data_IF_949503739600
#
_entry.id   IF_949503739600
#
_cell.length_a   1.000
_cell.length_b   1.000
_cell.length_c   1.000
_cell.angle_alpha   90.00
_cell.angle_beta   90.00
_cell.angle_gamma   90.00
#
_symmetry.space_group_name_H-M   'P 1'
#
loop_
_entity.id
_entity.type
_entity.pdbx_description
1 polymer ?
#
# COMPACT_ATOMS: atom_id res chain seq x y z
N UNK A 1 -15.76 12.28 -2.18
CA UNK A 1 -14.25 12.40 -2.11
C UNK A 1 -13.76 12.07 -3.40
N UNK A 2 -12.50 12.74 -3.72
CA UNK A 2 -12.25 12.75 -5.56
C UNK A 2 -11.28 11.29 -5.36
N UNK A 3 -11.80 10.04 -5.99
CA UNK A 3 -11.13 8.69 -6.48
C UNK A 3 -9.26 9.26 -6.97
N UNK A 4 -9.47 10.22 -7.52
CA UNK A 4 -8.07 10.63 -8.16
C UNK A 4 -7.06 11.57 -6.95
N UNK A 5 -7.79 11.98 -5.71
CA UNK A 5 -7.12 12.50 -4.80
C UNK A 5 -6.37 11.44 -4.05
N UNK A 6 -7.46 10.39 -3.59
CA UNK A 6 -6.99 8.62 -2.58
C UNK A 6 -5.80 8.13 -3.85
N UNK A 7 -5.84 8.25 -4.89
CA UNK A 7 -4.62 7.59 -6.35
C UNK A 7 -3.64 8.66 -6.16
N UNK A 8 -3.31 10.03 -5.96
CA UNK A 8 -2.57 10.34 -5.98
C UNK A 8 -1.89 9.97 -4.47
N UNK A 9 -2.56 10.13 -3.49
CA UNK A 9 -2.14 9.78 -1.86
C UNK A 9 -1.55 8.47 -1.86
N UNK A 10 -2.13 7.35 -2.72
CA UNK A 10 -1.85 6.25 -2.53
C UNK A 10 -0.46 6.33 -3.51
N UNK A 11 -0.12 6.67 -3.95
CA UNK A 11 0.90 6.35 -4.90
C UNK A 11 2.62 7.33 -4.22
N UNK A 12 1.54 8.37 -3.58
CA UNK A 12 2.95 9.19 -2.71
C UNK A 12 3.12 8.57 -1.19
N UNK A 13 2.30 7.49 -1.02
CA UNK A 13 2.51 6.71 0.32
C UNK A 13 3.51 5.09 0.14
N UNK A 14 2.92 5.12 -1.29
CA UNK A 14 4.32 3.98 -2.23
C UNK A 14 5.58 4.26 -2.49
N UNK A 15 5.48 5.78 -2.95
CA UNK A 15 6.75 6.11 -3.19
C UNK A 15 7.63 6.37 -2.29
N UNK A 16 6.82 6.87 -0.90
CA UNK A 16 7.34 7.28 0.60
C UNK A 16 8.18 5.78 1.19
N UNK A 17 6.96 4.84 1.31
CA UNK A 17 7.49 3.13 1.99
C UNK A 17 8.27 2.30 0.39
N UNK A 18 8.97 3.17 -0.45
CA UNK A 18 9.70 2.68 -1.83
C UNK A 18 9.15 0.88 -2.06
N UNK A 19 7.73 0.91 -2.06
CA UNK A 19 7.12 0.18 -2.80
C UNK A 19 6.69 0.24 -4.25
N UNK A 20 8.11 1.03 -4.79
CA UNK A 20 7.48 1.47 -6.12
C UNK A 20 8.13 0.35 -7.46
N UNK A 21 8.77 -0.64 -6.73
CA UNK A 21 9.23 -1.14 -7.27
C UNK A 21 8.74 -2.97 -7.80
N UNK A 22 7.82 -2.91 -7.85
CA UNK A 22 6.70 -3.52 -7.62
C UNK A 22 7.00 -5.18 -7.71
N UNK A 23 7.93 -5.37 -6.59
CA UNK A 23 8.54 -6.27 -6.22
C UNK A 23 8.07 -6.81 -4.60
N UNK A 24 8.23 -6.10 -4.28
CA UNK A 24 8.24 -5.47 -2.92
C UNK A 24 6.97 -5.51 -2.07
N UNK A 25 6.03 -5.09 -3.03
CA UNK A 25 4.44 -4.72 -2.60
C UNK A 25 4.30 -3.73 -3.63
N UNK A 26 2.71 -3.27 -2.60
CA UNK A 26 2.10 -1.82 -3.33
C UNK A 26 0.80 -1.97 -2.48
N UNK A 27 0.58 0.10 -2.62
CA UNK A 27 -0.17 0.52 -2.08
C UNK A 27 -1.42 0.40 -2.59
N UNK A 28 -2.76 0.09 -2.02
CA UNK A 28 -3.66 0.46 -2.68
C UNK A 28 -4.98 1.18 -1.76
N UNK A 29 -5.37 2.21 -2.58
CA UNK A 29 -5.94 3.64 -1.65
C UNK A 29 -7.42 3.09 -1.98
N UNK A 30 -7.85 2.53 -0.85
CA UNK A 30 -10.09 2.82 -0.81
C UNK A 30 -10.59 3.48 -0.32
N UNK A 31 -11.50 3.58 -0.07
CA UNK A 31 -12.42 4.39 0.31
C UNK A 31 -12.14 5.10 1.82
N UNK A 32 -12.18 4.15 2.56
CA UNK A 32 -11.97 4.02 4.30
C UNK A 32 -10.51 4.32 4.06
N UNK A 33 -9.41 4.27 3.41
CA UNK A 33 -7.83 4.70 3.98
C UNK A 33 -6.95 3.82 3.09
N UNK A 34 -5.61 3.74 3.52
CA UNK A 34 -4.84 2.51 2.76
C UNK A 34 -4.92 0.92 2.89
N UNK A 35 -4.57 0.35 1.90
CA UNK A 35 -4.05 -0.80 2.42
C UNK A 35 -2.69 -1.00 1.99
N UNK A 36 -1.37 -1.46 2.61
CA UNK A 36 -0.06 -1.64 2.27
C UNK A 36 0.25 -3.03 2.01
N UNK A 37 0.74 -3.53 1.21
CA UNK A 37 0.60 -5.05 0.94
C UNK A 37 2.06 -5.18 0.52
N UNK A 38 2.70 -6.37 1.22
CA UNK A 38 4.21 -6.20 1.61
C UNK A 38 4.54 -7.99 1.05
N UNK A 39 5.27 -8.43 0.30
CA UNK A 39 5.53 -9.48 0.09
C UNK A 39 6.47 -10.35 1.16
N UNK A 40 7.10 -9.91 1.96
CA UNK A 40 7.69 -10.10 2.93
C UNK A 40 7.33 -9.10 4.29
N UNK A 41 7.93 -9.43 5.59
CA UNK A 41 7.70 -8.92 6.52
C UNK A 41 8.43 -7.66 6.60
N UNK A 42 7.66 -6.51 6.92
CA UNK A 42 8.06 -5.17 6.99
C UNK A 42 9.24 -4.99 7.63
N UNK A 43 10.68 -4.87 7.55
CA UNK A 43 11.46 -4.38 8.01
C UNK A 43 11.29 -3.38 8.95
N UNK A 44 10.57 -2.04 8.75
CA UNK A 44 10.47 -0.92 9.27
C UNK A 44 9.27 -0.98 10.69
N UNK A 45 9.06 0.06 11.29
CA UNK A 45 7.86 0.64 12.08
C UNK A 45 7.44 1.07 10.71
N UNK A 46 5.67 0.17 11.27
CA UNK A 46 4.69 0.44 10.14
C UNK A 46 4.10 1.63 10.60
N UNK A 47 3.44 2.37 9.53
CA UNK A 47 2.93 3.58 9.79
C UNK A 47 1.62 3.38 9.71
N UNK A 48 0.40 3.91 10.73
CA UNK A 48 -0.99 3.36 11.09
C UNK A 48 -1.59 4.14 10.57
N UNK A 49 -1.49 5.47 10.26
CA UNK A 49 -1.73 6.38 9.19
C UNK A 49 -1.22 7.33 8.34
N UNK A 50 -1.93 7.94 7.48
CA UNK A 50 -1.58 8.56 6.26
C UNK A 50 -2.57 9.71 5.92
N UNK A 51 -1.95 10.85 6.14
CA UNK A 51 -2.59 12.15 5.88
C UNK A 51 -4.66 12.33 6.68
N UNK A 52 -4.27 11.97 7.71
CA UNK A 52 -5.14 11.60 8.44
C UNK A 52 -6.02 10.27 8.19
N UNK A 53 -6.08 9.67 7.01
CA UNK A 53 -6.72 8.34 7.05
C UNK A 53 -5.61 6.77 7.51
N UNK A 54 -6.45 6.13 8.03
CA UNK A 54 -5.66 4.81 8.41
C UNK A 54 -4.97 3.71 7.44
N UNK A 55 -3.96 3.17 7.72
CA UNK A 55 -3.02 2.38 7.27
C UNK A 55 -2.91 1.09 7.35
N UNK A 56 -3.67 -0.06 6.71
CA UNK A 56 -4.00 -1.56 7.17
C UNK A 56 -2.78 -2.02 6.51
N UNK A 57 -1.65 -2.99 7.29
CA UNK A 57 -0.91 -3.38 6.88
C UNK A 57 -0.91 -5.10 6.61
N UNK A 58 -1.00 -5.65 5.06
CA UNK A 58 -0.90 -6.77 4.91
C UNK A 58 0.68 -7.83 4.45
N UNK A 59 1.02 -8.40 5.50
CA UNK A 59 2.53 -8.29 4.99
C UNK A 59 2.30 -10.44 5.42
N UNK A 60 3.00 -10.79 3.95
CA UNK A 60 3.62 -12.20 3.48
C UNK A 60 2.63 -12.46 2.92
N UNK A 61 1.97 -11.51 1.69
CA UNK A 61 1.45 -11.61 0.88
C UNK A 61 2.28 -12.60 -0.32
N UNK A 62 1.99 -13.63 -0.78
CA UNK A 62 2.01 -14.41 -1.86
C UNK A 62 1.85 -12.99 -2.94
N UNK A 63 2.06 -14.03 -4.33
CA UNK A 63 2.10 -13.15 -5.62
C UNK A 63 0.39 -13.52 -6.01
N UNK A 64 -0.48 -12.58 -5.50
CA UNK A 64 -2.05 -12.61 -5.69
C UNK A 64 -2.00 -12.37 -7.51
N UNK A 65 -1.00 -11.49 -7.45
CA UNK A 65 -1.29 -10.88 -8.72
C UNK A 65 -1.25 -12.36 -9.79
N UNK A 66 -0.11 -13.30 -9.99
CA UNK A 66 0.28 -13.99 -10.87
C UNK A 66 -0.96 -15.56 -11.45
N UNK A 67 -1.72 -15.21 -10.35
CA UNK A 67 -2.68 -16.58 -10.57
C UNK A 67 -4.03 -15.81 -10.87
N UNK A 68 -4.01 -14.86 -11.72
CA UNK A 68 -5.50 -13.86 -12.60
C UNK A 68 -4.88 -13.35 -14.14
N UNK A 69 -4.10 -14.14 -14.30
CA UNK A 69 -3.84 -13.77 -15.83
C UNK A 69 -4.06 -14.56 -16.59
#
# INVERSE_FOLDING_TARGET
MNDAYMRTQGEALAQHLRLTDGKSGYVEATADGFQVYVRKKWAGKQITSWDGMPVEWHENVGTHKAANR
#
